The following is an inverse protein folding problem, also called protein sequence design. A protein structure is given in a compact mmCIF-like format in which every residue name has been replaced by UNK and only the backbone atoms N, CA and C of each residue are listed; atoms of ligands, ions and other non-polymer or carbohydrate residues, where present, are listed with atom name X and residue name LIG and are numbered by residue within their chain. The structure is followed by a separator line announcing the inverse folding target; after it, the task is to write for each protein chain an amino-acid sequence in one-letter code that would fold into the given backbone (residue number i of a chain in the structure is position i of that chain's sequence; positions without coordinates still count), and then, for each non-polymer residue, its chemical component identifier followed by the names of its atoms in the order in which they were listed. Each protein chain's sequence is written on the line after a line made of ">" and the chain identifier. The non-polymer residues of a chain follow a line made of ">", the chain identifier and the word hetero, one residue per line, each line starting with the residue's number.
data_IF_223575714003
#
_entry.id   IF_223575714003
#
_cell.length_a   1.000
_cell.length_b   1.000
_cell.length_c   1.000
_cell.angle_alpha   90.00
_cell.angle_beta   90.00
_cell.angle_gamma   90.00
#
_symmetry.space_group_name_H-M   'P 1'
#
loop_
_entity.id
_entity.type
_entity.pdbx_description
1 polymer ?
#
# COMPACT_ATOMS: atom_id res chain seq x y z
N UNK A 1 16.85 -5.77 -1.12
CA UNK A 1 15.43 -4.91 -0.23
C UNK A 1 16.02 -3.54 -0.02
N UNK A 2 15.05 -2.32 -0.58
CA UNK A 2 16.01 -0.74 -0.20
C UNK A 2 16.07 -0.59 1.02
N UNK A 3 17.26 0.05 1.87
CA UNK A 3 16.98 0.95 2.91
C UNK A 3 16.61 1.78 3.34
N UNK A 4 16.15 2.16 4.47
CA UNK A 4 15.30 3.16 4.81
C UNK A 4 16.27 4.13 5.53
N UNK A 5 16.69 5.35 4.99
CA UNK A 5 17.63 6.10 5.60
C UNK A 5 16.45 6.79 6.89
N UNK A 6 17.29 7.28 8.34
CA UNK A 6 16.29 7.78 9.51
C UNK A 6 15.30 7.58 9.65
N UNK A 7 14.69 6.24 9.99
CA UNK A 7 13.79 5.40 10.06
C UNK A 7 13.40 5.49 11.50
N UNK A 8 12.49 6.55 12.10
CA UNK A 8 12.00 6.68 13.11
C UNK A 8 10.77 6.03 13.39
N UNK A 9 10.57 5.27 14.65
CA UNK A 9 9.03 4.88 14.50
C UNK A 9 8.73 4.75 16.39
N UNK A 10 7.68 5.44 16.74
CA UNK A 10 7.15 5.61 18.07
C UNK A 10 6.15 4.65 18.17
N UNK A 11 5.81 4.36 19.40
CA UNK A 11 4.73 3.22 20.17
C UNK A 11 3.90 3.77 21.25
N UNK A 12 2.68 4.09 21.36
CA UNK A 12 2.01 4.25 22.75
C UNK A 12 0.73 4.82 21.88
N UNK A 13 0.07 5.38 23.39
CA UNK A 13 -1.28 5.68 23.30
C UNK A 13 -1.46 7.36 22.77
N UNK A 14 -2.73 7.74 22.36
CA UNK A 14 -2.60 8.96 21.48
C UNK A 14 -1.92 10.18 21.67
N UNK A 15 -1.85 10.21 23.29
CA UNK A 15 -1.20 11.73 23.49
C UNK A 15 0.24 11.41 24.36
N UNK A 16 1.00 9.54 24.17
CA UNK A 16 2.31 9.57 24.88
C UNK A 16 2.92 8.99 23.80
N UNK A 17 3.18 8.70 22.81
CA UNK A 17 4.64 8.23 22.07
C UNK A 17 5.85 8.32 22.27
N UNK A 18 6.30 6.34 22.68
CA UNK A 18 7.48 6.33 22.57
C UNK A 18 8.65 5.97 21.46
N UNK A 19 9.60 6.69 21.67
CA UNK A 19 10.74 6.16 20.32
C UNK A 19 11.01 4.56 21.07
N UNK A 20 10.51 3.36 19.38
CA UNK A 20 10.50 2.20 19.71
C UNK A 20 12.56 2.00 19.64
N UNK A 21 13.41 1.49 20.43
CA UNK A 21 14.70 0.93 20.04
C UNK A 21 14.66 -0.20 18.82
N UNK A 22 15.43 0.84 18.06
CA UNK A 22 15.65 -0.30 16.46
C UNK A 22 16.18 -1.83 16.57
N UNK A 23 16.66 -2.23 17.82
CA UNK A 23 16.33 -3.59 17.89
C UNK A 23 15.38 -4.20 18.72
N UNK A 24 14.60 -3.90 18.36
CA UNK A 24 12.89 -4.67 19.20
C UNK A 24 12.90 -5.63 17.83
N UNK A 25 11.89 -6.36 18.43
CA UNK A 25 11.55 -7.24 17.29
C UNK A 25 9.83 -5.92 16.28
N UNK A 26 9.55 -5.56 17.57
CA UNK A 26 8.43 -4.68 16.81
C UNK A 26 8.60 -3.54 15.80
N UNK A 27 9.90 -2.86 16.32
CA UNK A 27 10.59 -2.18 15.48
C UNK A 27 10.92 -2.95 13.78
N UNK A 28 11.41 -4.04 14.04
CA UNK A 28 11.67 -4.67 12.77
C UNK A 28 10.60 -5.22 12.33
N UNK A 29 9.37 -5.48 12.78
CA UNK A 29 8.59 -5.77 11.60
C UNK A 29 7.86 -4.69 11.29
N UNK A 30 7.81 -3.11 11.91
CA UNK A 30 7.34 -1.85 11.16
C UNK A 30 8.16 -2.12 9.71
N UNK A 31 9.90 -1.47 10.12
CA UNK A 31 10.48 -1.24 9.09
C UNK A 31 10.65 -2.26 8.10
N UNK A 32 10.19 -3.93 8.24
CA UNK A 32 9.91 -4.30 7.12
C UNK A 32 8.95 -4.20 5.78
N UNK A 33 7.56 -3.86 7.21
CA UNK A 33 6.51 -3.05 6.22
C UNK A 33 7.20 -2.02 5.18
N UNK A 34 7.38 -0.79 6.30
CA UNK A 34 8.21 0.25 5.72
C UNK A 34 8.68 -0.16 4.43
N UNK A 35 9.72 -1.12 4.42
CA UNK A 35 10.93 -1.46 3.33
C UNK A 35 10.20 -2.15 1.83
N UNK A 36 9.42 -3.01 2.21
CA UNK A 36 8.47 -3.48 1.34
C UNK A 36 7.32 -2.43 0.20
N UNK A 37 6.97 -1.09 1.11
CA UNK A 37 6.19 -0.60 0.33
C UNK A 37 7.19 0.26 -0.74
N UNK A 38 8.22 0.91 0.15
CA UNK A 38 8.93 1.82 -0.73
C UNK A 38 9.86 0.77 -2.16
N UNK A 39 9.76 -0.80 -1.74
CA UNK A 39 10.42 -1.61 -2.65
C UNK A 39 9.13 -1.79 -4.07
N UNK A 40 7.52 -1.52 -3.56
CA UNK A 40 6.59 -1.84 -4.31
C UNK A 40 6.84 -0.36 -5.25
N UNK A 41 6.80 0.70 -4.54
CA UNK A 41 6.89 1.88 -5.25
C UNK A 41 8.02 2.55 -6.23
N UNK A 42 9.38 2.12 -6.21
CA UNK A 42 10.61 1.98 -6.38
C UNK A 42 10.64 1.00 -7.68
N UNK A 43 9.99 0.36 -7.71
CA UNK A 43 9.78 -0.55 -9.03
C UNK A 43 9.48 -0.11 -9.90
N UNK A 44 10.03 -0.52 -11.45
CA UNK A 44 9.79 0.21 -12.23
C UNK A 44 7.87 0.48 -12.75
N UNK A 45 7.18 -0.20 -12.75
CA UNK A 45 5.83 -0.24 -12.73
C UNK A 45 5.36 0.44 -11.55
N UNK A 46 6.02 0.51 -10.53
CA UNK A 46 5.72 1.17 -9.33
C UNK A 46 5.47 2.79 -10.05
N UNK A 47 6.90 3.22 -10.15
CA UNK A 47 6.77 4.58 -10.63
C UNK A 47 6.23 5.08 -11.72
N UNK A 48 6.24 4.12 -12.94
CA UNK A 48 4.91 3.88 -14.10
C UNK A 48 3.46 4.47 -13.69
N UNK A 49 3.27 3.31 -12.64
CA UNK A 49 2.03 3.53 -12.40
C UNK A 49 1.31 4.93 -11.64
N UNK A 50 2.41 5.83 -11.29
CA UNK A 50 2.54 7.08 -10.59
C UNK A 50 2.82 8.15 -11.62
N UNK A 51 3.27 8.11 -12.78
CA UNK A 51 3.12 9.38 -13.66
C UNK A 51 2.18 8.83 -14.81
N UNK A 52 1.90 8.17 -15.33
CA UNK A 52 1.23 7.48 -16.31
C UNK A 52 -0.28 8.16 -16.35
N UNK A 53 -0.94 7.84 -15.17
CA UNK A 53 -2.01 8.36 -15.04
C UNK A 53 -2.61 9.76 -14.63
N UNK A 54 -1.30 10.90 -14.56
CA UNK A 54 -1.37 11.64 -13.81
C UNK A 54 -2.57 12.13 -13.48
N UNK A 55 -2.98 11.94 -12.48
CA UNK A 55 -4.20 12.56 -11.99
C UNK A 55 -4.46 14.22 -11.16
N UNK A 56 -2.68 14.59 -10.81
CA UNK A 56 -2.83 15.72 -10.52
C UNK A 56 -2.52 16.89 -11.13
N UNK A 57 -2.94 16.91 -12.18
CA UNK A 57 -3.18 17.88 -12.80
C UNK A 57 -3.65 19.23 -13.05
N UNK A 58 -4.35 19.01 -11.88
CA UNK A 58 -5.25 20.44 -11.45
C UNK A 58 -4.70 20.78 -10.08
N UNK A 59 -3.50 20.29 -9.57
CA UNK A 59 -2.71 20.52 -8.06
C UNK A 59 -1.09 20.98 -8.40
N UNK A 60 -0.78 20.06 -9.70
CA UNK A 60 0.88 19.55 -9.99
C UNK A 60 0.77 21.44 -10.74
N UNK A 61 1.69 22.17 -10.33
CA UNK A 61 2.04 23.81 -10.83
C UNK A 61 3.24 23.48 -12.28
N UNK A 62 4.27 22.53 -11.74
CA UNK A 62 5.40 22.12 -13.35
C UNK A 62 4.66 21.98 -14.54
N UNK A 63 5.59 21.55 -15.41
CA UNK A 63 5.32 21.17 -16.44
C UNK A 63 4.64 19.48 -16.34
N UNK A 64 3.94 19.07 -17.04
CA UNK A 64 3.42 17.45 -16.71
C UNK A 64 4.53 16.42 -17.36
N UNK A 65 5.70 17.14 -18.06
CA UNK A 65 6.68 16.26 -18.27
C UNK A 65 7.71 16.16 -17.70
N UNK A 66 7.53 16.91 -16.26
CA UNK A 66 8.59 16.84 -15.72
C UNK A 66 8.40 15.69 -14.65
N UNK A 67 6.82 15.24 -14.51
CA UNK A 67 6.49 14.63 -13.21
C UNK A 67 7.14 13.70 -12.88
N UNK A 68 7.87 12.86 -14.12
CA UNK A 68 8.73 11.99 -13.74
C UNK A 68 9.88 12.18 -12.84
N UNK A 69 10.33 13.35 -13.41
CA UNK A 69 11.69 13.50 -11.96
C UNK A 69 11.37 14.41 -10.99
N UNK A 70 9.81 14.76 -10.45
CA UNK A 70 9.55 14.97 -9.11
C UNK A 70 9.06 14.04 -7.91
N UNK A 71 8.30 12.69 -9.18
CA UNK A 71 8.43 11.38 -8.31
C UNK A 71 9.39 10.89 -7.89
N UNK A 72 10.24 10.98 -8.41
CA UNK A 72 12.03 10.50 -8.15
C UNK A 72 12.08 11.40 -7.03
N UNK A 73 12.01 12.90 -7.71
CA UNK A 73 12.57 13.13 -5.91
C UNK A 73 11.89 12.88 -4.70
N UNK A 74 10.27 12.89 -4.93
CA UNK A 74 9.31 12.57 -4.05
C UNK A 74 10.09 11.27 -3.21
N UNK A 75 9.86 9.94 -3.96
CA UNK A 75 10.75 8.82 -3.38
C UNK A 75 12.10 8.79 -2.97
N UNK A 76 13.04 9.31 -3.44
CA UNK A 76 14.53 9.78 -2.73
C UNK A 76 13.94 10.53 -1.69
N UNK A 77 13.88 11.48 -1.16
CA UNK A 77 13.12 12.20 -0.20
C UNK A 77 12.92 11.43 1.33
N UNK A 78 11.90 10.54 0.75
CA UNK A 78 10.78 9.50 1.56
C UNK A 78 12.00 8.34 1.89
N UNK A 79 12.44 7.70 0.99
CA UNK A 79 13.61 7.09 1.35
C UNK A 79 15.05 7.37 2.01
N UNK A 80 14.92 8.61 1.72
CA UNK A 80 16.29 8.69 2.85
C UNK A 80 15.72 9.56 4.35
N UNK A 81 15.06 10.33 4.40
CA UNK A 81 14.27 10.47 5.22
C UNK A 81 13.10 10.24 5.80
N UNK A 82 12.47 9.10 6.20
CA UNK A 82 11.10 8.63 5.84
C UNK A 82 10.67 9.24 7.03
N UNK A 83 8.64 9.81 6.83
CA UNK A 83 8.36 10.44 7.64
C UNK A 83 7.75 9.96 9.06
N UNK A 84 7.68 10.54 9.70
CA UNK A 84 7.46 9.39 11.42
C UNK A 84 6.79 8.75 11.15
N UNK A 85 6.89 7.66 12.22
CA UNK A 85 6.16 6.19 11.68
C UNK A 85 5.42 6.00 13.58
N UNK A 86 4.28 6.33 13.51
CA UNK A 86 3.38 5.94 15.09
C UNK A 86 2.22 4.69 14.62
N UNK A 87 3.09 3.95 15.40
CA UNK A 87 1.79 2.25 15.84
C UNK A 87 1.03 3.15 16.90
N UNK A 88 -0.24 2.67 16.47
CA UNK A 88 -1.23 3.45 17.18
C UNK A 88 -2.70 2.89 17.20
N UNK A 89 -3.49 2.78 18.49
CA UNK A 89 -4.85 2.79 18.74
C UNK A 89 -5.96 2.80 17.59
N UNK A 90 -5.28 4.15 17.12
CA UNK A 90 -6.35 5.05 16.43
C UNK A 90 -6.43 4.78 14.63
N UNK A 91 -6.17 4.08 13.83
CA UNK A 91 -5.98 3.62 13.38
C UNK A 91 -7.23 3.11 12.60
N UNK A 92 -8.27 3.69 11.32
CA UNK A 92 -8.99 3.21 10.91
C UNK A 92 -8.33 2.51 9.45
N UNK A 93 -8.53 0.88 9.98
CA UNK A 93 -7.93 0.25 8.76
C UNK A 93 -6.83 -0.63 9.44
N UNK A 94 -5.95 0.15 8.09
CA UNK A 94 -4.30 -0.78 8.40
C UNK A 94 -3.18 0.04 8.54
N UNK A 95 -3.50 0.97 7.54
CA UNK A 95 -2.25 2.29 7.85
C UNK A 95 -3.51 3.63 7.80
N UNK A 96 -2.93 4.64 8.10
CA UNK A 96 -3.41 6.20 7.76
C UNK A 96 -1.75 7.56 7.42
N UNK A 97 -1.87 8.20 6.32
CA UNK A 97 -1.41 9.15 6.44
C UNK A 97 -1.60 10.59 6.62
N UNK A 98 -0.84 11.57 7.67
CA UNK A 98 -1.80 12.75 7.72
C UNK A 98 -0.23 13.78 6.92
N UNK A 99 -0.68 14.39 6.40
CA UNK A 99 -0.01 15.59 5.25
C UNK A 99 -0.28 16.81 6.29
N UNK A 100 1.35 17.14 5.98
CA UNK A 100 1.44 18.65 7.26
C UNK A 100 2.19 19.15 5.77
N UNK A 101 1.57 20.75 5.85
CA UNK A 101 2.26 22.14 5.38
C UNK A 101 3.85 21.95 5.19
N UNK A 102 4.52 22.04 4.35
CA UNK A 102 5.93 22.05 4.36
C UNK A 102 6.47 23.27 3.21
N UNK A 103 5.47 24.01 2.47
CA UNK A 103 5.98 25.04 1.71
C UNK A 103 5.80 24.85 0.08
N UNK A 104 5.86 25.57 -0.98
CA UNK A 104 5.49 26.04 -2.04
C UNK A 104 6.54 25.13 -3.05
N UNK A 105 8.01 25.24 -2.58
CA UNK A 105 8.84 25.08 -3.48
C UNK A 105 9.65 23.55 -3.60
N UNK A 106 8.70 22.46 -4.21
CA UNK A 106 9.56 21.36 -4.17
C UNK A 106 10.71 20.87 -4.27
N UNK A 107 11.88 21.46 -4.41
CA UNK A 107 13.10 21.25 -4.19
C UNK A 107 13.50 21.40 -3.11
N UNK A 108 12.39 21.57 -2.03
CA UNK A 108 13.18 22.34 -0.42
C UNK A 108 11.91 21.30 -0.14
N UNK A 109 11.36 20.27 -0.62
CA UNK A 109 10.55 19.00 0.06
C UNK A 109 11.59 18.03 1.30
N UNK A 110 10.94 17.89 2.67
CA UNK A 110 11.54 17.06 3.25
C UNK A 110 10.49 16.42 3.89
N UNK A 111 10.80 15.36 3.81
CA UNK A 111 9.28 14.17 4.22
C UNK A 111 9.00 13.96 5.46
N UNK A 112 10.41 13.42 6.46
CA UNK A 112 10.73 13.67 7.69
C UNK A 112 9.28 14.58 8.53
N UNK A 113 9.02 15.53 7.79
CA UNK A 113 8.47 16.76 8.40
C UNK A 113 7.26 17.30 7.73
N UNK A 114 6.84 17.08 6.62
CA UNK A 114 5.88 16.77 5.50
C UNK A 114 4.33 15.79 5.79
N UNK A 115 4.74 14.89 6.68
CA UNK A 115 3.79 14.36 6.81
C UNK A 115 4.15 13.45 8.00
N UNK A 116 3.22 12.33 8.16
CA UNK A 116 3.05 11.06 9.18
C UNK A 116 2.11 9.80 8.67
N UNK A 117 2.97 8.77 9.13
CA UNK A 117 2.41 7.89 8.91
C UNK A 117 2.12 6.74 10.31
N UNK A 118 0.86 6.43 10.24
CA UNK A 118 -0.01 5.94 11.38
C UNK A 118 0.22 4.02 10.98
N UNK A 119 0.15 3.52 11.76
CA UNK A 119 0.42 1.86 11.65
C UNK A 119 -0.86 0.93 12.76
N UNK A 120 -1.76 0.35 12.38
CA UNK A 120 -2.33 -0.23 13.11
C UNK A 120 -1.94 -0.77 14.18
N UNK A 121 -1.91 -0.40 15.27
CA UNK A 121 -1.25 -1.31 16.63
C UNK A 121 -1.59 -2.81 16.62
N UNK A 122 -3.15 -3.09 16.47
CA UNK A 122 -3.14 -4.15 16.28
C UNK A 122 -2.79 -5.17 15.24
N UNK A 123 -2.44 -5.02 14.36
CA UNK A 123 -2.20 -5.36 13.25
C UNK A 123 -0.30 -5.76 13.32
N UNK A 124 0.56 -4.81 14.14
CA UNK A 124 1.74 -4.94 13.99
C UNK A 124 2.10 -6.22 15.12
N UNK A 125 1.07 -5.92 16.30
CA UNK A 125 1.38 -6.84 17.67
C UNK A 125 0.76 -8.19 16.84
N UNK A 126 -0.01 -8.64 16.08
CA UNK A 126 -0.42 -9.65 15.80
C UNK A 126 0.99 -10.55 14.49
N UNK A 127 1.56 -9.44 14.00
CA UNK A 127 2.94 -9.71 13.41
C UNK A 127 3.85 -10.38 13.92
N UNK A 128 4.08 -9.14 15.36
CA UNK A 128 5.27 -9.96 16.19
C UNK A 128 4.52 -10.83 16.65
N UNK A 129 3.47 -11.27 17.38
CA UNK A 129 3.02 -12.25 17.93
C UNK A 129 3.18 -13.40 16.82
N UNK A 130 3.36 -13.62 15.77
CA UNK A 130 3.01 -14.83 14.36
C UNK A 130 4.50 -14.80 14.13
N UNK A 131 5.21 -13.42 14.50
CA UNK A 131 6.82 -14.39 14.06
C UNK A 131 8.01 -14.88 15.23
N UNK A 132 6.88 -14.50 16.46
CA UNK A 132 7.53 -15.27 18.07
C UNK A 132 7.08 -16.97 17.62
N UNK A 133 6.03 -17.27 16.98
CA UNK A 133 5.10 -18.65 16.92
C UNK A 133 5.84 -19.21 16.05
N UNK A 134 6.48 -19.88 15.74
CA UNK A 134 7.51 -20.96 14.87
C UNK A 134 6.55 -21.77 13.95
N UNK A 135 5.32 -21.88 14.95
CA UNK A 135 3.88 -22.83 14.65
C UNK A 135 3.21 -22.14 12.98
N UNK A 136 3.19 -20.74 13.35
CA UNK A 136 1.64 -19.94 12.34
C UNK A 136 2.92 -18.71 11.68
N UNK A 137 4.33 -19.03 11.80
CA UNK A 137 5.27 -17.79 11.96
C UNK A 137 4.95 -17.42 10.37
N UNK A 138 5.58 -18.59 9.56
CA UNK A 138 5.88 -18.64 8.28
C UNK A 138 4.78 -17.79 7.23
N UNK A 139 3.44 -17.69 7.11
CA UNK A 139 2.18 -18.34 6.48
C UNK A 139 1.36 -16.53 6.81
N UNK A 140 1.11 -16.58 8.55
CA UNK A 140 0.45 -15.18 8.63
C UNK A 140 1.79 -14.15 8.62
N UNK A 141 2.28 -14.30 9.32
CA UNK A 141 3.09 -13.57 9.33
C UNK A 141 3.86 -12.60 7.78
N UNK A 142 3.48 -13.89 6.67
CA UNK A 142 3.87 -12.81 5.29
C UNK A 142 2.41 -12.64 4.75
N UNK A 143 1.61 -12.77 5.24
CA UNK A 143 0.22 -11.94 4.69
C UNK A 143 0.08 -11.17 5.46
N UNK A 144 0.20 -10.85 6.72
CA UNK A 144 0.09 -9.60 7.38
C UNK A 144 1.15 -8.70 6.60
N UNK A 145 2.48 -8.92 6.43
CA UNK A 145 3.47 -7.88 5.60
C UNK A 145 2.81 -7.71 4.36
N UNK A 146 2.27 -8.78 3.43
CA UNK A 146 1.57 -8.05 1.99
C UNK A 146 0.48 -7.01 1.82
N UNK A 147 -0.06 -7.49 3.59
CA UNK A 147 -1.43 -6.63 3.89
C UNK A 147 -1.12 -4.97 3.85
N UNK A 148 0.06 -5.05 5.38
CA UNK A 148 0.40 -3.85 5.45
C UNK A 148 1.29 -3.10 4.54
N UNK A 149 2.48 -4.06 3.10
CA UNK A 149 2.99 -3.65 2.65
C UNK A 149 2.42 -2.72 1.65
N UNK A 150 1.05 -3.31 1.09
CA UNK A 150 0.24 -2.26 0.27
C UNK A 150 -0.38 -1.19 0.93
N UNK A 151 -0.69 -1.53 2.02
CA UNK A 151 -1.58 -0.57 2.96
C UNK A 151 -0.59 0.63 2.81
N UNK A 152 0.89 0.87 3.50
CA UNK A 152 1.72 1.65 3.53
C UNK A 152 2.42 2.32 2.16
N UNK A 153 2.23 1.42 0.85
CA UNK A 153 2.52 2.12 -0.36
C UNK A 153 1.06 3.24 -0.69
N UNK A 154 -0.05 2.65 -0.35
CA UNK A 154 -1.34 3.47 -0.72
C UNK A 154 -1.30 4.76 0.50
N UNK A 155 -0.88 4.63 1.63
CA UNK A 155 -0.54 6.00 2.26
C UNK A 155 0.49 6.83 1.49
N UNK A 156 1.67 6.40 1.60
CA UNK A 156 2.60 7.51 0.46
C UNK A 156 2.04 8.04 -0.79
N UNK A 157 1.13 7.46 -1.14
CA UNK A 157 0.18 8.05 -2.22
C UNK A 157 -0.28 9.29 -1.98
N UNK A 158 -0.72 9.21 -1.12
CA UNK A 158 -1.53 9.92 -0.47
C UNK A 158 -0.74 11.27 -0.21
N UNK A 159 0.61 10.96 0.88
CA UNK A 159 1.97 11.86 0.82
C UNK A 159 2.45 12.52 -0.08
N UNK A 160 1.83 11.79 -1.57
CA UNK A 160 2.62 12.32 -2.80
C UNK A 160 1.58 13.29 -3.19
N UNK A 161 0.14 13.54 -2.72
CA UNK A 161 -0.73 14.58 -3.32
C UNK A 161 -0.53 15.63 -2.29
N UNK A 162 0.23 15.35 -1.12
CA UNK A 162 0.46 16.75 -0.15
C UNK A 162 1.59 17.47 -0.48
N UNK A 163 2.49 16.39 -1.20
CA UNK A 163 3.93 16.76 -2.36
C UNK A 163 3.75 18.32 -2.99
N UNK A 164 2.64 17.26 -4.14
CA UNK A 164 2.38 17.74 -4.94
C UNK A 164 1.93 19.77 -4.74
N UNK A 165 0.99 19.33 -3.58
CA UNK A 165 0.16 20.66 -3.58
C UNK A 165 1.10 21.91 -2.42
N UNK A 166 1.83 21.55 -1.73
CA UNK A 166 2.85 22.08 -0.73
C UNK A 166 2.15 21.82 0.69
N UNK A 167 0.55 21.87 0.56
CA UNK A 167 -0.33 22.23 2.21
C UNK A 167 -0.79 20.52 1.98
N UNK A 168 -1.18 20.96 3.82
CA UNK A 168 -2.54 19.73 4.11
C UNK A 168 -3.13 19.54 3.04
N UNK A 169 -4.04 20.65 2.43
CA UNK A 169 -5.21 20.61 1.34
C UNK A 169 -4.79 21.48 0.03
N UNK A 170 -5.33 20.95 -0.74
CA UNK A 170 -6.87 20.61 -0.85
C UNK A 170 -6.91 19.10 -1.06
N UNK A 171 -7.87 18.35 -0.50
CA UNK A 171 -7.67 17.05 -0.40
C UNK A 171 -7.57 16.42 -2.04
N UNK A 172 -7.65 15.31 -2.57
CA UNK A 172 -7.15 14.44 -3.38
C UNK A 172 -8.54 15.15 -4.67
N UNK A 173 -7.90 15.07 -5.62
CA UNK A 173 -9.27 15.76 -6.48
C UNK A 173 -10.43 14.32 -6.83
N UNK A 174 -11.41 14.79 -6.92
CA UNK A 174 -12.84 14.12 -7.14
C UNK A 174 -12.73 12.60 -7.94
N UNK A 175 -11.76 13.15 -9.25
CA UNK A 175 -11.54 12.62 -10.08
C UNK A 175 -10.48 11.49 -9.81
N UNK A 176 -9.46 11.19 -9.08
CA UNK A 176 -8.88 10.26 -8.86
C UNK A 176 -9.13 9.45 -7.59
N UNK A 177 -9.86 8.73 -8.01
CA UNK A 177 -10.38 7.89 -6.54
C UNK A 177 -10.59 6.53 -7.62
N UNK A 178 -11.01 5.25 -7.05
CA UNK A 178 -11.65 4.06 -7.48
C UNK A 178 -12.89 3.82 -6.50
N UNK A 179 -13.67 3.95 -7.73
CA UNK A 179 -15.35 3.78 -7.45
C UNK A 179 -15.61 2.71 -6.24
N UNK A 180 -16.14 3.40 -5.79
CA UNK A 180 -17.06 4.18 -5.19
C UNK A 180 -16.32 4.70 -3.60
N UNK A 181 -14.85 4.53 -3.72
CA UNK A 181 -14.35 5.27 -2.40
C UNK A 181 -14.35 6.50 -2.42
N UNK A 182 -14.35 7.40 -3.40
CA UNK A 182 -14.20 9.11 -3.55
C UNK A 182 -16.05 9.37 -3.14
N UNK A 183 -15.70 10.81 -2.53
CA UNK A 183 -16.70 11.64 -2.80
C UNK A 183 -17.08 12.69 -3.94
N UNK A 184 -17.97 13.54 -3.89
CA UNK A 184 -18.37 14.46 -5.23
C UNK A 184 -16.70 15.39 -5.06
N UNK A 185 -16.50 15.67 -3.95
CA UNK A 185 -15.59 16.72 -3.68
C UNK A 185 -14.34 16.05 -3.10
N UNK A 186 -14.42 14.62 -3.15
CA UNK A 186 -12.62 14.03 -2.46
C UNK A 186 -12.67 12.81 -3.27
N UNK A 187 -11.40 12.81 -3.88
CA UNK A 187 -10.80 11.32 -4.13
C UNK A 187 -10.21 10.47 -3.28
N UNK A 188 -9.49 8.85 -3.95
CA UNK A 188 -8.65 8.42 -2.78
C UNK A 188 -7.36 7.99 -3.58
N UNK A 189 -6.83 8.83 -3.85
CA UNK A 189 -5.85 8.52 -4.50
C UNK A 189 -4.93 7.00 -3.98
N UNK A 190 -4.67 6.27 -3.12
CA UNK A 190 -4.48 5.03 -2.75
C UNK A 190 -5.19 4.10 -3.40
N UNK A 191 -6.33 4.24 -3.37
CA UNK A 191 -7.44 3.18 -3.75
C UNK A 191 -6.77 3.54 -5.82
N UNK A 192 -6.83 4.74 -5.94
CA UNK A 192 -6.86 5.23 -7.60
C UNK A 192 -5.34 4.18 -8.16
N UNK A 193 -4.70 4.84 -7.58
CA UNK A 193 -3.04 3.59 -7.60
C UNK A 193 -3.03 2.30 -7.63
N UNK A 194 -4.02 1.62 -6.58
CA UNK A 194 -4.05 0.33 -6.22
C UNK A 194 -4.64 -0.11 -7.37
N UNK A 195 -5.85 0.48 -8.39
CA UNK A 195 -6.44 0.21 -9.65
C UNK A 195 -5.54 0.23 -10.60
N UNK A 196 -4.90 0.61 -10.79
CA UNK A 196 -3.77 0.98 -12.32
C UNK A 196 -2.52 0.08 -11.60
N UNK A 197 -1.93 0.08 -10.73
CA UNK A 197 -0.40 -0.81 -10.49
C UNK A 197 -0.85 -2.40 -10.20
N UNK A 198 -2.03 -2.52 -9.28
CA UNK A 198 -2.17 -4.07 -8.59
C UNK A 198 -3.44 -4.75 -9.64
N UNK A 199 -4.40 -3.74 -10.66
CA UNK A 199 -5.31 -4.52 -11.61
C UNK A 199 -6.49 -3.81 -10.55
N UNK A 200 -6.79 -3.35 -9.44
CA UNK A 200 -7.64 -3.68 -8.51
C UNK A 200 -7.68 -3.43 -6.91
N UNK A 201 -8.36 -4.31 -6.22
CA UNK A 201 -8.59 -3.34 -4.75
C UNK A 201 -8.07 -4.36 -4.10
N UNK A 202 -6.92 -4.85 -3.44
CA UNK A 202 -6.84 -5.44 -2.29
C UNK A 202 -7.25 -5.42 -1.07
N UNK A 203 -8.29 -6.63 -0.86
CA UNK A 203 -8.79 -7.01 0.74
C UNK A 203 -9.14 -8.17 0.91
N UNK A 204 -8.54 -8.29 2.36
CA UNK A 204 -7.96 -9.42 3.52
C UNK A 204 -9.06 -9.65 4.43
N UNK A 205 -9.90 -10.90 3.89
CA UNK A 205 -11.48 -11.59 4.46
C UNK A 205 -11.10 -12.77 5.20
N UNK A 206 -11.44 -12.43 6.84
CA UNK A 206 -11.49 -13.73 7.88
C UNK A 206 -12.59 -14.20 7.98
N UNK A 207 -12.83 -15.21 8.65
CA UNK A 207 -14.18 -16.05 9.13
C UNK A 207 -14.51 -15.64 10.52
N UNK A 208 -15.33 -15.33 10.53
CA UNK A 208 -16.02 -15.03 11.75
C UNK A 208 -16.19 -15.72 13.05
N UNK A 209 -16.20 -16.82 12.56
CA UNK A 209 -16.45 -18.06 14.42
C UNK A 209 -14.88 -18.42 14.23
N UNK A 210 -13.58 -18.06 13.41
CA UNK A 210 -12.21 -18.53 13.86
C UNK A 210 -11.60 -17.74 14.94
N UNK A 211 -11.46 -18.85 15.74
CA UNK A 211 -10.79 -18.95 17.39
C UNK A 211 -9.54 -17.33 17.18
N UNK A 212 -8.91 -17.33 16.43
CA UNK A 212 -8.30 -16.39 16.22
C UNK A 212 -8.45 -15.31 15.95
N UNK A 213 -10.04 -14.74 15.84
CA UNK A 213 -10.46 -13.36 16.11
C UNK A 213 -10.03 -11.88 15.25
N UNK A 214 -9.75 -11.42 15.81
CA UNK A 214 -8.51 -10.13 15.25
C UNK A 214 -7.28 -10.55 14.85
N UNK A 215 -6.83 -11.56 15.29
CA UNK A 215 -5.35 -12.41 15.03
C UNK A 215 -5.38 -12.71 13.87
N UNK A 216 -6.22 -12.88 13.13
CA UNK A 216 -6.45 -13.63 11.47
C UNK A 216 -6.19 -12.40 10.61
N UNK A 217 -5.08 -13.13 9.62
CA UNK A 217 -4.24 -12.20 8.59
C UNK A 217 -5.94 -12.33 7.29
N UNK A 218 -6.70 -13.07 7.81
CA UNK A 218 -7.52 -13.51 6.25
C UNK A 218 -7.07 -14.03 5.28
N UNK A 219 -7.81 -13.88 4.49
CA UNK A 219 -7.68 -14.55 2.98
C UNK A 219 -7.76 -13.22 2.12
N UNK A 220 -6.39 -12.76 1.68
CA UNK A 220 -6.31 -11.73 0.61
C UNK A 220 -7.16 -12.23 -1.25
N UNK A 221 -8.07 -11.45 -1.23
CA UNK A 221 -8.74 -11.56 -2.77
C UNK A 221 -8.15 -10.16 -3.04
N UNK A 222 -8.02 -10.25 -4.65
CA UNK A 222 -8.20 -9.52 -5.09
C UNK A 222 -9.66 -8.90 -5.94
N UNK A 223 -10.29 -7.38 -6.03
CA UNK A 223 -11.61 -7.17 -6.82
C UNK A 223 -10.89 -6.50 -7.76
N UNK A 224 -12.04 -6.15 -8.88
CA UNK A 224 -12.16 -5.38 -9.63
C UNK A 224 -12.67 -3.26 -9.01
N UNK A 225 -13.42 -3.38 -8.55
CA UNK A 225 -13.78 -2.07 -8.03
C UNK A 225 -14.13 -2.28 -6.27
N UNK A 226 -14.71 -1.23 -6.20
CA UNK A 226 -14.87 -1.42 -4.77
C UNK A 226 -16.93 -1.69 -4.93
N UNK A 227 -17.07 -1.81 -5.30
CA UNK A 227 -18.87 -2.08 -4.97
C UNK A 227 -18.92 -3.76 -4.76
N UNK A 228 -19.96 -3.39 -3.87
CA UNK A 228 -20.58 -5.35 -2.88
C UNK A 228 -20.35 -6.09 -4.06
N UNK A 229 -21.04 -5.95 -5.49
CA UNK A 229 -21.11 -6.62 -6.73
C UNK A 229 -19.73 -7.20 -7.16
N UNK A 230 -18.72 -5.88 -7.34
CA UNK A 230 -17.53 -6.62 -7.81
C UNK A 230 -17.53 -7.99 -7.46
N UNK A 231 -16.71 -8.57 -8.59
CA UNK A 231 -16.09 -9.39 -8.79
C UNK A 231 -14.53 -9.28 -8.06
N UNK A 232 -13.87 -10.54 -7.46
CA UNK A 232 -13.00 -10.75 -6.77
C UNK A 232 -12.05 -12.41 -7.03
N UNK A 233 -11.03 -12.38 -6.64
CA UNK A 233 -10.71 -13.69 -7.02
C UNK A 233 -9.53 -13.72 -5.99
N UNK A 234 -9.44 -14.94 -5.36
CA UNK A 234 -8.13 -15.38 -4.26
C UNK A 234 -6.78 -15.17 -4.63
N UNK A 235 -5.74 -13.82 -4.21
CA UNK A 235 -4.40 -13.93 -4.60
C UNK A 235 -3.93 -14.85 -4.41
N UNK A 236 -2.91 -15.51 -5.54
CA UNK A 236 -1.85 -16.77 -5.56
C UNK A 236 -0.99 -16.55 -4.11
N UNK A 237 -1.07 -17.80 -3.43
CA UNK A 237 0.17 -17.92 -2.04
C UNK A 237 1.47 -17.80 -2.80
N UNK A 238 1.85 -18.17 -3.87
CA UNK A 238 3.21 -18.00 -4.66
C UNK A 238 3.61 -16.82 -5.62
N UNK A 239 2.74 -15.75 -5.59
CA UNK A 239 2.46 -14.75 -5.54
C UNK A 239 2.75 -13.65 -4.93
N UNK A 240 2.04 -13.87 -3.53
CA UNK A 240 2.37 -13.23 -1.85
C UNK A 240 4.07 -13.62 -1.80
N UNK A 241 3.93 -14.60 -2.16
CA UNK A 241 5.69 -15.47 -1.76
C UNK A 241 6.73 -14.53 -2.48
N UNK A 242 6.51 -14.36 -3.80
CA UNK A 242 7.27 -13.95 -4.36
C UNK A 242 7.22 -12.38 -4.20
N UNK A 243 6.24 -11.56 -4.17
CA UNK A 243 6.10 -10.11 -3.64
C UNK A 243 6.78 -9.71 -2.57
N UNK A 244 6.57 -10.48 -1.32
CA UNK A 244 6.99 -10.47 0.03
C UNK A 244 8.91 -9.95 -0.24
N UNK A 245 8.90 -10.56 -0.90
CA UNK A 245 10.64 -11.38 -1.30
C UNK A 245 11.23 -10.23 -1.89
N UNK A 246 10.09 -9.47 -2.53
CA UNK A 246 10.99 -8.26 -3.53
C UNK A 246 11.00 -8.15 -4.97
N UNK A 247 10.54 -9.96 -5.61
CA UNK A 247 10.34 -10.13 -6.35
C UNK A 247 8.84 -9.78 -7.13
N UNK A 248 8.60 -8.42 -7.88
CA UNK A 248 7.10 -7.75 -8.16
C UNK A 248 6.72 -8.13 -9.97
N UNK A 249 6.01 -8.47 -9.55
CA UNK A 249 5.28 -8.62 -11.29
C UNK A 249 3.81 -8.17 -11.44
N UNK A 250 3.61 -6.92 -12.13
CA UNK A 250 2.25 -6.73 -12.41
C UNK A 250 1.67 -6.78 -13.53
N UNK A 251 0.15 -6.42 -13.42
CA UNK A 251 -1.26 -6.81 -12.14
C UNK A 251 -0.87 -7.83 -11.20
N UNK A 252 -1.48 -7.59 -10.13
CA UNK A 252 -1.63 -8.75 -8.76
C UNK A 252 -2.23 -10.18 -9.35
N UNK A 253 -1.37 -11.17 -9.77
CA UNK A 253 -1.89 -12.75 -9.78
C UNK A 253 -2.40 -13.30 -8.86
N UNK A 254 -3.86 -13.78 -9.44
CA UNK A 254 -4.62 -14.61 -8.83
C UNK A 254 -4.58 -15.98 -8.87
N UNK A 255 -4.80 -16.84 -8.30
CA UNK A 255 -5.41 -18.13 -8.09
C UNK A 255 -5.98 -18.90 -9.03
N UNK A 256 -4.79 -20.70 -9.75
CA UNK A 256 -6.00 -21.01 -10.45
C UNK A 256 -5.94 -22.77 -10.09
N UNK A 257 -7.36 -23.04 -10.01
CA UNK A 257 -8.63 -22.53 -10.64
C UNK A 257 -9.28 -20.83 -9.87
N UNK A 258 -9.49 -19.57 -10.25
CA UNK A 258 -10.17 -18.83 -10.14
C UNK A 258 -11.33 -18.65 -9.91
N UNK A 259 -11.61 -19.24 -8.54
CA UNK A 259 -13.18 -19.52 -8.34
C UNK A 259 -13.19 -17.74 -8.12
N UNK A 260 -14.53 -16.99 -9.12
CA UNK A 260 -14.81 -15.73 -8.92
C UNK A 260 -16.00 -15.79 -7.52
N UNK A 261 -15.79 -14.89 -6.63
CA UNK A 261 -16.62 -14.31 -5.83
C UNK A 261 -16.63 -12.99 -5.79
N UNK A 262 -17.90 -12.22 -5.34
CA UNK A 262 -17.89 -10.68 -4.98
C UNK A 262 -18.07 -10.85 -3.34
N UNK A 263 -17.93 -9.38 -2.96
CA UNK A 263 -17.73 -9.12 -1.63
C UNK A 263 -18.97 -9.47 -1.08
N UNK A 264 -20.48 -9.47 -1.84
CA UNK A 264 -21.29 -9.53 -1.06
C UNK A 264 -21.25 -11.06 -0.70
N UNK A 265 -21.07 -12.37 -1.49
CA UNK A 265 -20.95 -13.59 -1.43
C UNK A 265 -19.90 -13.50 -0.17
N UNK A 266 -18.98 -13.00 -0.21
CA UNK A 266 -18.28 -13.15 0.75
C UNK A 266 -19.13 -12.88 2.12
N UNK A 267 -19.84 -11.24 2.23
CA UNK A 267 -20.43 -11.30 3.60
C UNK A 267 -21.48 -12.77 4.40
N UNK A 268 -21.92 -13.10 3.02
CA UNK A 268 -23.05 -13.99 3.30
C UNK A 268 -22.51 -15.22 3.85
N UNK A 269 -21.33 -15.81 3.14
CA UNK A 269 -20.23 -16.94 3.95
C UNK A 269 -19.68 -16.85 5.26
N UNK A 270 -20.45 -16.02 6.12
CA UNK A 270 -19.76 -15.87 7.04
C UNK A 270 -18.49 -15.10 7.18
N UNK A 271 -18.19 -14.52 6.43
CA UNK A 271 -16.68 -13.88 6.49
C UNK A 271 -17.05 -12.06 6.33
N UNK A 272 -15.56 -11.57 6.76
CA UNK A 272 -16.02 -10.42 7.00
C UNK A 272 -14.31 -9.53 6.75
N UNK A 273 -14.56 -8.40 6.26
CA UNK A 273 -13.02 -7.74 6.15
C UNK A 273 -12.44 -7.45 7.32
N UNK A 274 -10.92 -7.67 7.10
CA UNK A 274 -9.98 -7.69 8.45
C UNK A 274 -10.37 -6.41 8.95
N UNK A 275 -10.20 -5.41 8.13
CA UNK A 275 -10.63 -3.83 8.81
C UNK A 275 -11.26 -4.18 9.73
N UNK A 276 -12.50 -4.33 9.18
CA UNK A 276 -13.91 -4.29 9.87
C UNK A 276 -13.62 -4.81 11.48
N UNK A 277 -13.05 -6.28 11.74
CA UNK A 277 -12.68 -7.19 12.62
C UNK A 277 -11.67 -5.94 13.59
N UNK A 278 -10.75 -5.35 12.54
CA UNK A 278 -10.02 -4.26 13.77
C UNK A 278 -10.26 -2.92 14.36
N UNK A 279 -11.93 -3.03 14.34
CA UNK A 279 -12.50 -1.71 14.52
C UNK A 279 -12.21 -1.52 15.90
N UNK A 280 -12.62 0.35 16.22
CA UNK A 280 -11.81 0.46 18.15
C UNK A 280 -12.98 -0.13 19.20
N UNK A 281 -14.15 -0.49 18.61
CA UNK A 281 -14.95 -1.34 19.80
C UNK A 281 -14.35 -3.12 19.87
N UNK A 282 -13.81 -3.69 19.00
CA UNK A 282 -14.03 -5.09 18.66
C UNK A 282 -12.64 -4.90 19.80
N UNK A 283 -11.75 -3.81 19.12
CA UNK A 283 -9.99 -4.38 19.58
C UNK A 283 -10.27 -4.33 21.24
N UNK A 284 -11.04 -3.17 21.97
CA UNK A 284 -10.82 -3.47 23.87
C UNK A 284 -11.19 -4.51 24.05
N UNK A 285 -11.92 -5.29 23.49
CA UNK A 285 -13.05 -7.07 23.96
C UNK A 285 -11.75 -8.23 23.56
N UNK A 286 -10.56 -7.94 22.79
CA UNK A 286 -9.46 -8.66 22.23
C UNK A 286 -8.61 -9.23 23.82
N UNK A 287 -8.19 -10.44 23.66
CA UNK A 287 -7.39 -11.09 25.07
C UNK A 287 -6.10 -10.10 24.59
N UNK A 288 -5.59 -9.22 25.51
CA UNK A 288 -4.02 -9.08 25.53
C UNK A 288 -3.56 -9.48 24.92
N UNK A 289 -2.70 -9.29 23.71
CA UNK A 289 -1.67 -9.57 23.23
C UNK A 289 -0.72 -9.79 24.63
N UNK A 290 -0.53 -11.18 25.00
CA UNK A 290 0.38 -11.52 26.31
C UNK A 290 1.86 -11.58 25.10
N UNK A 291 2.15 -10.26 24.39
CA UNK A 291 2.99 -9.87 23.60
C UNK A 291 4.06 -9.49 25.05
N UNK A 292 5.42 -10.55 25.64
CA UNK A 292 6.04 -9.79 26.36
C UNK A 292 6.69 -8.07 26.48
N UNK A 293 5.84 -7.57 27.60
CA UNK A 293 6.53 -6.33 27.80
C UNK A 293 8.15 -5.92 27.28
N UNK A 294 7.84 -5.01 26.89
CA UNK A 294 9.55 -4.46 25.89
C UNK A 294 10.98 -4.95 27.08
N UNK A 295 11.59 -5.72 27.19
CA UNK A 295 12.67 -6.48 28.03
C UNK A 295 12.51 -8.29 28.28
N UNK A 296 11.49 -8.80 28.44
CA UNK A 296 11.08 -9.87 29.44
C UNK A 296 11.24 -11.43 28.49
N UNK A 297 12.00 -12.29 28.40
CA UNK A 297 12.35 -13.46 27.95
C UNK A 297 10.72 -14.06 27.95
N UNK A 298 10.87 -14.94 27.04
CA UNK A 298 9.00 -15.82 27.16
C UNK A 298 9.15 -16.79 28.26
N UNK A 299 8.15 -17.04 28.49
CA UNK A 299 7.75 -18.76 29.79
C UNK A 299 6.48 -19.10 28.54
N UNK A 300 6.68 -20.52 28.14
CA UNK A 300 5.73 -21.10 27.24
C UNK A 300 4.36 -21.58 27.82
N UNK A 301 3.86 -20.85 27.15
CA UNK A 301 2.40 -21.38 26.83
C UNK A 301 1.64 -22.44 25.89
N UNK A 302 1.75 -23.47 25.89
CA UNK A 302 1.45 -24.40 25.34
C UNK A 302 -0.11 -24.55 24.32
N UNK A 303 -0.15 -24.35 23.06
CA UNK A 303 -1.53 -24.20 22.82
C UNK A 303 -1.50 -25.06 21.79
N UNK A 304 -2.78 -25.90 21.59
CA UNK A 304 -3.10 -26.76 21.48
C UNK A 304 -3.06 -26.89 19.68
N UNK A 305 -2.76 -28.15 19.15
CA UNK A 305 -2.69 -28.19 17.28
C UNK A 305 -4.44 -27.78 16.73
N UNK A 306 -4.09 -26.72 15.30
CA UNK A 306 -4.71 -26.66 15.11
C UNK A 306 -5.89 -27.96 14.48
N UNK A 307 -7.27 -27.71 14.27
CA UNK A 307 -8.33 -28.56 13.37
C UNK A 307 -7.44 -28.76 11.82
N UNK A 308 -7.26 -30.27 11.77
CA UNK A 308 -6.94 -30.77 10.60
C UNK A 308 -7.62 -30.27 9.29
N UNK A 309 -8.79 -29.67 9.24
CA UNK A 309 -9.72 -28.77 8.23
C UNK A 309 -8.96 -27.22 7.81
N UNK A 310 -7.87 -26.67 7.86
CA UNK A 310 -7.05 -26.15 6.98
C UNK A 310 -6.83 -27.18 5.72
N UNK A 311 -7.23 -27.24 4.95
CA UNK A 311 -6.99 -27.90 4.04
C UNK A 311 -5.58 -27.53 3.78
N UNK A 312 -4.87 -28.70 3.38
CA UNK A 312 -3.54 -28.84 3.22
C UNK A 312 -2.77 -28.09 1.97
N UNK A 313 -2.11 -27.40 2.52
CA UNK A 313 -1.01 -26.37 1.42
C UNK A 313 -0.21 -28.13 1.00
N UNK A 314 -0.04 -28.22 0.09
CA UNK A 314 0.81 -28.99 -0.45
C UNK A 314 2.54 -28.22 -0.68
N UNK A 315 3.30 -28.29 0.40
CA UNK A 315 4.37 -28.40 0.28
C UNK A 315 5.54 -28.92 -0.42
N UNK A 316 4.82 -29.12 -2.08
CA UNK A 316 5.96 -29.64 -2.98
C UNK A 316 7.71 -28.33 -3.00
N UNK A 317 8.36 -29.33 -1.92
CA UNK A 317 10.07 -28.38 -1.58
C UNK A 317 10.35 -29.59 -3.11
N UNK A 318 10.00 -28.48 -4.01
CA UNK A 318 10.97 -29.02 -5.46
C UNK A 318 12.42 -28.79 -5.03
N UNK A 319 13.42 -29.63 -5.49
CA UNK A 319 15.30 -29.22 -4.99
C UNK A 319 15.59 -28.06 -6.12
N UNK A 320 16.17 -27.05 -5.77
CA UNK A 320 16.52 -26.38 -6.84
C UNK A 320 17.96 -26.78 -7.00
N UNK A 321 18.22 -27.36 -7.85
CA UNK A 321 19.64 -27.24 -8.84
C UNK A 321 19.97 -26.40 -9.67
N UNK A 322 21.05 -26.04 -8.58
CA UNK A 322 22.01 -24.67 -9.07
C UNK A 322 22.44 -26.06 -10.88
N UNK A 323 22.05 -24.98 -11.88
CA UNK A 323 22.88 -24.92 -13.25
C UNK A 323 24.15 -24.01 -12.37
N UNK A 324 25.35 -24.65 -12.71
CA UNK A 324 27.27 -23.46 -12.86
C UNK A 324 27.13 -23.44 -14.26
N UNK A 325 26.65 -21.73 -14.32
CA UNK A 325 26.72 -20.94 -15.63
C UNK A 325 28.39 -21.24 -16.33
N UNK A 326 28.73 -21.70 -17.47
CA UNK A 326 30.02 -21.42 -18.32
C UNK A 326 30.09 -20.65 -18.85
N UNK A 327 31.36 -20.34 -19.21
CA UNK A 327 31.97 -18.97 -19.40
C UNK A 327 31.85 -18.50 -21.12
N UNK A 328 31.46 -17.01 -21.18
CA UNK A 328 32.25 -16.42 -22.00
C UNK A 328 32.35 -16.87 -23.36
N UNK A 329 31.84 -16.41 -24.39
CA UNK A 329 32.87 -16.09 -25.52
C UNK A 329 32.29 -15.08 -26.24
N UNK A 330 33.75 -14.69 -26.98
CA UNK A 330 34.45 -13.61 -27.47
C UNK A 330 33.64 -12.98 -28.67
N UNK A 331 33.12 -11.39 -28.53
CA UNK A 331 32.69 -10.70 -29.90
C UNK A 331 34.24 -10.49 -30.72
N UNK A 332 33.69 -10.89 -32.01
CA UNK A 332 34.80 -9.79 -33.06
C UNK A 332 34.40 -8.48 -33.20
N UNK A 333 34.99 -7.23 -33.86
CA UNK A 333 34.78 -5.95 -33.79
C UNK A 333 34.72 -6.17 -35.88
N UNK A 334 34.08 -5.03 -35.62
CA UNK A 334 34.06 -4.39 -37.35
C UNK A 334 32.83 -3.37 -37.44
N UNK A 335 32.95 -2.09 -36.92
CA UNK A 335 33.51 -1.01 -37.90
C UNK A 335 32.43 -0.22 -38.71
N UNK A 336 32.57 0.75 -38.69
CA UNK A 336 31.44 2.26 -38.83
C UNK A 336 31.42 2.39 -40.57
N UNK A 337 29.94 2.99 -40.74
CA UNK A 337 29.49 4.16 -41.58
C UNK A 337 27.99 3.52 -41.77
N UNK A 338 27.08 4.21 -42.17
CA UNK A 338 27.17 5.91 -42.09
C UNK A 338 25.36 6.68 -42.19
N UNK A 339 25.54 7.73 -42.57
CA UNK A 339 24.39 8.61 -42.18
C UNK A 339 23.11 8.18 -43.23
N UNK A 340 22.00 8.57 -42.85
CA UNK A 340 20.90 8.88 -44.04
C UNK A 340 19.85 9.38 -43.13
N UNK A 341 20.11 11.43 -43.57
CA UNK A 341 18.97 12.01 -42.65
C UNK A 341 17.57 11.30 -43.46
N UNK A 342 16.37 11.53 -42.76
CA UNK A 342 14.94 11.44 -43.49
C UNK A 342 14.45 12.12 -42.45
N UNK A 343 13.99 13.47 -43.18
CA UNK A 343 13.12 15.00 -42.13
C UNK A 343 11.41 14.12 -42.87
N UNK A 344 10.97 14.05 -41.74
CA UNK A 344 9.51 14.05 -42.05
C UNK A 344 8.75 15.35 -41.36
N UNK A 345 8.56 16.02 -42.21
CA UNK A 345 7.62 16.97 -42.07
C UNK A 345 6.28 16.55 -41.63
N UNK A 346 5.44 17.20 -40.80
CA UNK A 346 4.07 17.57 -39.92
C UNK A 346 3.60 18.31 -40.70
N UNK A 347 2.08 18.23 -41.13
CA UNK A 347 1.14 19.34 -41.66
C UNK A 347 0.97 19.53 -40.01
N UNK A 348 0.53 21.37 -40.22
CA UNK A 348 0.19 21.95 -39.42
C UNK A 348 -1.75 21.73 -39.31
N UNK A 349 -2.44 22.23 -38.07
CA UNK A 349 -3.40 23.22 -37.86
C UNK A 349 -5.05 21.84 -37.30
N UNK A 350 -5.33 22.19 -36.28
CA UNK A 350 -6.46 22.80 -36.25
C UNK A 350 -6.77 23.04 -34.60
N UNK A 351 -6.86 24.62 -34.85
CA UNK A 351 -7.29 25.07 -33.08
C UNK A 351 -8.93 24.90 -33.40
N UNK A 352 -9.32 24.04 -32.10
CA UNK A 352 -10.83 24.44 -31.34
C UNK A 352 -10.73 26.04 -30.82
N UNK A 353 -12.06 26.60 -31.37
CA UNK A 353 -12.23 27.59 -30.27
C UNK A 353 -13.66 27.09 -29.75
N UNK A 354 -13.60 27.45 -28.07
CA UNK A 354 -14.04 27.08 -27.40
C UNK A 354 -15.07 28.20 -26.89
N UNK A 355 -16.41 28.41 -26.77
CA UNK A 355 -16.68 29.61 -26.96
C UNK A 355 -17.39 29.83 -25.24
N UNK A 356 -17.24 31.27 -25.07
CA UNK A 356 -17.96 31.39 -23.19
C UNK A 356 -18.59 30.66 -22.78
N UNK A 357 -18.98 30.38 -22.02
CA UNK A 357 -20.67 30.08 -21.30
C UNK A 357 -20.56 31.07 -20.08
N UNK A 358 -21.11 31.56 -20.58
CA UNK A 358 -22.53 32.69 -19.93
C UNK A 358 -22.60 32.22 -17.94
N UNK A 359 -22.41 33.34 -17.71
CA UNK A 359 -23.00 32.98 -15.92
C UNK A 359 -24.34 32.60 -15.81
N UNK A 360 -24.76 31.86 -14.59
CA UNK A 360 -26.20 32.06 -13.79
C UNK A 360 -25.51 31.81 -12.56
N UNK A 361 -26.36 33.15 -11.99
CA UNK A 361 -26.29 33.69 -10.51
C UNK A 361 -27.55 33.16 -10.34
N UNK A 362 -27.38 31.80 -9.28
CA UNK A 362 -29.09 31.74 -8.29
C UNK A 362 -28.29 32.48 -7.07
N UNK A 363 -28.70 33.23 -6.21
CA UNK A 363 -28.79 33.35 -4.61
C UNK A 363 -29.84 32.72 -4.45
N UNK A 364 -29.29 31.57 -3.42
CA UNK A 364 -30.35 31.06 -2.42
C UNK A 364 -30.71 31.66 -0.87
N UNK A 365 -31.83 31.90 -0.82
CA UNK A 365 -32.09 32.86 0.24
C UNK A 365 -32.39 31.70 1.69
N UNK A 366 -31.68 32.31 2.74
CA UNK A 366 -31.64 31.53 4.19
C UNK A 366 -33.17 31.92 5.42
N UNK A 367 -34.47 31.20 4.57
CA UNK A 367 -35.35 31.21 5.57
C UNK A 367 -36.21 30.08 5.31
N UNK A 368 -36.06 28.64 6.45
CA UNK A 368 -37.20 28.04 6.35
C UNK A 368 -36.77 26.91 7.85
N UNK A 369 -37.86 27.69 8.63
CA UNK A 369 -37.82 27.14 10.21
C UNK A 369 -38.89 26.16 9.90
N UNK A 370 -39.32 24.67 9.90
CA UNK A 370 -40.69 24.42 10.88
C UNK A 370 -39.75 22.76 10.98
#
# INVERSE_FOLDING_TARGET
>A
MATVGNLQIYYGATDRYEPLPSTSTRFKVAEAVVKLALAILESPEGKESIVKKNPFVHIYREPLEDMGYWVGKFLESVKEDFPLVYISENVAGEAEAERLPWGRELRNYNAAIAGRVFLSKVIIDNMVYAREKHEIAGITYNLFKFQMGISVAHEIIHLLTGFLTGESRPDTPPGVTMDPFGSRDTGEAGRYWEGILLGGIVECWANKNDIMGVRQSGTPYLFETGHSNSNGWRISSTYIESFINGVFSFPIRVSNPAETLTRSSLKRAQSQETSNLRTRRRQRNAPPTASPAPGHSSASIAYRRLPANCEQYPVQTAPVQFYLTQPVNRVPPYSPYSESSSTRSYPPQARSYYPPSSGSSRSYDPYNRR
#
